data_IF_952448471625
#
_entry.id   IF_952448471625
#
_cell.length_a   1.000
_cell.length_b   1.000
_cell.length_c   1.000
_cell.angle_alpha   90.00
_cell.angle_beta   90.00
_cell.angle_gamma   90.00
#
_symmetry.space_group_name_H-M   'P 1'
#
loop_
_entity.id
_entity.type
_entity.pdbx_description
1 polymer ?
#
# COMPACT_ATOMS: atom_id res chain seq x y z
N UNK A 1 -30.86 18.90 -6.02
CA UNK A 1 -29.36 18.26 -6.12
C UNK A 1 -28.68 18.48 -6.78
N UNK A 2 -27.43 19.16 -6.59
CA UNK A 2 -26.34 19.33 -7.96
C UNK A 2 -26.08 17.52 -7.60
N UNK A 3 -26.41 17.19 -9.17
CA UNK A 3 -25.63 15.70 -9.13
C UNK A 3 -23.94 15.75 -9.31
N UNK A 4 -23.73 15.29 -8.09
CA UNK A 4 -22.23 14.87 -7.65
C UNK A 4 -21.87 13.60 -9.15
N UNK A 5 -20.57 13.76 -9.56
CA UNK A 5 -19.89 13.31 -10.53
C UNK A 5 -18.87 12.46 -10.01
N UNK A 6 -17.80 11.97 -11.30
CA UNK A 6 -16.95 11.49 -10.32
C UNK A 6 -15.78 12.34 -10.63
N UNK A 7 -15.90 13.39 -10.98
CA UNK A 7 -14.98 14.24 -10.93
C UNK A 7 -14.82 15.11 -9.99
N UNK A 8 -16.16 14.95 -8.74
CA UNK A 8 -16.57 15.50 -7.55
C UNK A 8 -15.44 14.99 -6.52
N UNK A 9 -15.27 13.36 -6.63
CA UNK A 9 -14.80 12.43 -5.60
C UNK A 9 -13.26 12.54 -6.09
N UNK A 10 -12.51 12.59 -4.51
CA UNK A 10 -10.85 12.19 -5.16
C UNK A 10 -10.62 11.05 -3.66
N UNK A 11 -10.14 10.08 -4.21
CA UNK A 11 -9.17 8.84 -3.82
C UNK A 11 -8.19 9.61 -3.08
N UNK A 12 -7.82 9.24 -1.76
CA UNK A 12 -6.83 9.51 -0.98
C UNK A 12 -6.01 8.66 -0.57
N UNK A 13 -5.15 8.07 -0.72
CA UNK A 13 -4.42 6.78 -0.02
C UNK A 13 -3.28 7.44 0.51
N UNK A 14 -2.99 7.25 2.07
CA UNK A 14 -1.93 7.81 2.39
C UNK A 14 -0.77 6.61 2.55
N UNK A 15 0.53 6.79 2.63
CA UNK A 15 1.55 5.68 2.73
C UNK A 15 1.07 5.06 3.93
N UNK A 16 1.36 3.40 3.37
CA UNK A 16 0.32 2.82 4.49
C UNK A 16 1.44 2.36 5.97
N UNK A 17 2.85 3.05 6.59
CA UNK A 17 2.81 3.35 7.68
C UNK A 17 2.53 4.18 8.67
N UNK A 18 1.57 5.43 7.72
CA UNK A 18 0.79 6.40 8.31
C UNK A 18 -0.20 6.17 9.33
N UNK A 19 0.00 6.35 10.63
CA UNK A 19 -1.67 6.41 11.62
C UNK A 19 -1.83 7.97 12.11
N UNK A 20 -2.95 8.03 12.93
CA UNK A 20 -3.56 9.06 13.64
C UNK A 20 -3.97 10.07 12.50
N UNK A 21 -4.58 9.69 11.39
CA UNK A 21 -4.90 10.40 9.85
C UNK A 21 -6.12 11.38 10.70
N UNK A 22 -6.97 10.40 11.49
CA UNK A 22 -8.33 11.32 12.12
C UNK A 22 -7.89 12.72 12.73
N UNK A 23 -6.85 12.73 14.05
CA UNK A 23 -6.27 13.64 14.84
C UNK A 23 -5.95 14.58 14.07
N UNK A 24 -4.60 14.10 12.95
CA UNK A 24 -4.06 15.10 12.15
C UNK A 24 -4.34 15.59 10.95
N UNK A 25 -4.90 14.65 9.10
CA UNK A 25 -5.64 15.43 8.54
C UNK A 25 -7.03 15.24 8.35
N UNK A 26 -7.69 14.54 8.87
CA UNK A 26 -9.35 14.61 8.74
C UNK A 26 -9.95 15.62 9.51
N UNK A 27 -9.78 15.52 10.88
CA UNK A 27 -10.26 16.86 11.41
C UNK A 27 -9.89 18.32 11.17
N UNK A 28 -8.48 18.23 11.05
CA UNK A 28 -8.29 19.54 10.40
C UNK A 28 -8.57 20.42 9.35
N UNK A 29 -9.05 19.54 8.20
CA UNK A 29 -9.55 19.28 6.78
C UNK A 29 -11.33 19.73 6.97
N UNK A 30 -11.62 18.97 8.22
CA UNK A 30 -13.67 19.49 8.32
C UNK A 30 -13.48 20.72 8.67
N UNK A 31 -12.47 21.06 9.65
CA UNK A 31 -12.29 22.36 10.01
C UNK A 31 -11.31 23.83 8.85
N UNK A 32 -11.42 23.11 8.08
CA UNK A 32 -11.21 24.28 6.57
C UNK A 32 -9.90 24.77 6.43
N UNK A 33 -8.90 23.78 7.53
CA UNK A 33 -7.29 24.47 7.33
C UNK A 33 -6.82 23.53 5.71
N UNK A 34 -7.74 22.64 5.34
CA UNK A 34 -7.14 22.16 4.12
C UNK A 34 -7.74 22.53 2.41
N UNK A 35 -8.15 23.00 2.78
CA UNK A 35 -9.71 23.90 1.71
C UNK A 35 -10.76 23.50 1.91
N UNK A 36 -11.88 23.72 1.04
CA UNK A 36 -13.21 23.17 1.07
C UNK A 36 -13.36 21.85 0.84
N UNK A 37 -13.18 21.11 1.70
CA UNK A 37 -13.45 19.35 1.35
C UNK A 37 -14.01 18.78 2.46
N UNK A 38 -15.06 18.02 1.57
CA UNK A 38 -16.30 17.54 2.44
C UNK A 38 -15.00 15.87 2.71
N UNK A 39 -14.64 15.80 4.39
CA UNK A 39 -13.75 14.70 4.27
C UNK A 39 -14.75 13.34 4.70
N UNK A 40 -15.14 12.55 4.08
CA UNK A 40 -15.93 11.19 3.90
C UNK A 40 -15.24 10.11 5.24
N UNK A 41 -15.72 9.06 5.49
CA UNK A 41 -15.47 8.20 6.31
C UNK A 41 -13.38 7.49 6.60
N UNK A 42 -12.79 7.07 7.47
CA UNK A 42 -11.41 6.51 7.24
C UNK A 42 -12.12 5.31 6.84
N UNK A 43 -11.33 4.60 5.83
CA UNK A 43 -11.53 2.94 5.48
C UNK A 43 -10.23 2.43 5.60
N UNK A 44 -9.93 1.89 6.42
CA UNK A 44 -8.50 1.36 6.50
C UNK A 44 -8.66 -0.61 5.94
N UNK A 45 -7.92 -0.48 4.89
CA UNK A 45 -7.99 -1.93 4.17
C UNK A 45 -6.82 -2.66 4.94
N UNK A 46 -7.43 -3.97 5.01
CA UNK A 46 -6.80 -5.37 5.79
C UNK A 46 -6.40 -6.26 4.96
N UNK A 47 -5.26 -6.90 5.36
CA UNK A 47 -4.94 -7.93 4.20
C UNK A 47 -5.20 -9.52 5.01
N UNK A 48 -5.52 -10.20 4.76
CA UNK A 48 -5.61 -11.66 5.72
C UNK A 48 -4.78 -12.09 6.86
N UNK A 49 -3.31 -12.31 5.68
CA UNK A 49 -2.24 -13.15 6.40
C UNK A 49 -1.62 -11.83 7.46
N UNK A 50 -1.65 -10.45 6.73
CA UNK A 50 -1.08 -9.98 7.89
C UNK A 50 -2.06 -9.91 9.15
N UNK A 51 -3.59 -9.59 9.09
CA UNK A 51 -4.45 -10.04 10.54
C UNK A 51 -3.88 -10.99 10.87
N UNK A 52 -3.84 -12.65 10.13
CA UNK A 52 -3.14 -13.93 11.06
C UNK A 52 -2.23 -13.55 12.28
N UNK A 53 -0.92 -12.46 11.43
CA UNK A 53 0.21 -12.95 11.85
C UNK A 53 0.08 -11.63 13.04
N UNK A 54 -0.62 -10.44 12.90
CA UNK A 54 -1.28 -10.08 14.15
C UNK A 54 -1.43 -10.37 15.10
N UNK A 55 -2.69 -11.58 14.85
CA UNK A 55 -3.48 -12.09 15.91
C UNK A 55 -3.00 -13.05 16.45
N UNK A 56 -1.44 -13.60 15.93
CA UNK A 56 -0.83 -14.40 16.60
C UNK A 56 0.44 -14.12 17.15
N UNK A 57 0.70 -12.88 17.18
CA UNK A 57 1.67 -12.10 18.00
C UNK A 57 2.97 -12.78 17.03
N UNK A 58 2.62 -12.85 15.74
CA UNK A 58 4.10 -13.03 14.58
C UNK A 58 4.75 -12.50 14.50
N UNK A 59 5.72 -11.59 15.16
CA UNK A 59 6.57 -10.77 14.65
C UNK A 59 7.80 -11.51 13.55
N UNK A 60 7.57 -12.85 13.12
CA UNK A 60 8.87 -13.23 11.54
C UNK A 60 8.64 -12.15 10.59
N UNK A 61 7.51 -11.80 10.13
CA UNK A 61 7.40 -10.62 9.07
C UNK A 61 7.55 -9.24 9.08
N UNK A 62 7.30 -8.52 10.50
CA UNK A 62 7.37 -7.33 10.99
C UNK A 62 7.72 -7.12 12.00
N UNK A 63 7.98 -6.46 12.70
CA UNK A 63 8.30 -5.97 14.35
C UNK A 63 6.62 -5.58 15.08
N UNK A 64 6.72 -5.58 16.20
CA UNK A 64 5.97 -5.13 16.93
C UNK A 64 5.37 -4.01 17.19
N UNK A 65 6.48 -2.73 16.49
CA UNK A 65 6.17 -1.41 16.10
C UNK A 65 5.65 -1.15 14.61
N UNK A 66 5.76 -2.07 13.71
CA UNK A 66 4.93 -1.54 12.78
C UNK A 66 3.99 -2.88 13.13
N UNK A 67 3.55 -3.41 13.83
CA UNK A 67 2.24 -4.36 14.08
C UNK A 67 1.14 -3.09 14.68
N UNK A 68 1.99 -2.28 15.65
CA UNK A 68 1.77 -1.02 16.94
C UNK A 68 0.96 -0.37 15.92
N UNK A 69 1.05 0.16 14.33
CA UNK A 69 1.22 0.99 13.67
C UNK A 69 -0.58 0.45 13.03
N UNK A 70 -0.07 -1.02 12.67
CA UNK A 70 -1.63 -1.67 12.25
C UNK A 70 -2.88 -1.77 13.26
N UNK A 71 -2.63 -1.89 14.55
CA UNK A 71 -3.21 -1.74 15.48
C UNK A 71 -4.29 -0.13 15.51
N UNK A 72 -3.54 0.69 16.04
CA UNK A 72 -3.77 1.87 16.04
C UNK A 72 -4.16 2.05 14.44
N UNK A 73 -4.24 2.10 13.23
CA UNK A 73 -4.83 2.33 11.92
C UNK A 73 -6.16 1.75 11.99
N UNK A 74 -6.70 0.24 12.63
CA UNK A 74 -7.37 -0.67 12.57
C UNK A 74 -8.46 0.03 13.89
N UNK A 75 -7.67 0.72 14.92
CA UNK A 75 -8.34 1.50 15.95
C UNK A 75 -8.53 3.04 15.67
N UNK A 76 -8.56 3.42 14.90
CA UNK A 76 -9.12 5.32 14.03
C UNK A 76 -9.73 4.78 13.03
N UNK A 77 -10.10 3.68 12.37
CA UNK A 77 -10.90 3.18 10.62
C UNK A 77 -12.12 3.34 11.23
N UNK A 78 -13.37 4.16 10.47
CA UNK A 78 -14.43 4.31 10.68
C UNK A 78 -15.35 2.73 10.06
N UNK A 79 -14.62 2.29 8.86
CA UNK A 79 -14.83 0.73 8.38
C UNK A 79 -13.53 0.38 8.19
N UNK A 80 -13.21 -1.12 8.91
CA UNK A 80 -12.13 -2.08 8.83
C UNK A 80 -12.73 -2.98 7.57
N UNK A 81 -11.80 -2.83 6.69
CA UNK A 81 -11.86 -3.43 4.92
C UNK A 81 -11.28 -5.07 4.68
N UNK A 82 -12.12 -6.04 5.21
CA UNK A 82 -10.92 -7.16 4.87
C UNK A 82 -11.24 -7.08 3.79
N UNK A 83 -10.23 -7.43 2.55
CA UNK A 83 -9.81 -7.01 1.55
C UNK A 83 -9.27 -8.63 1.33
N UNK A 84 -9.14 -9.04 0.28
CA UNK A 84 -8.82 -10.60 -0.52
C UNK A 84 -9.43 -11.52 0.22
N UNK A 85 -11.28 -11.41 0.37
CA UNK A 85 -11.74 -12.83 0.89
C UNK A 85 -12.03 -14.13 -0.19
N UNK A 86 -11.34 -13.62 -1.56
CA UNK A 86 -11.43 -14.73 -2.45
C UNK A 86 -10.47 -15.84 -2.56
N UNK A 87 -9.32 -15.14 -1.58
CA UNK A 87 -8.23 -16.20 -0.80
C UNK A 87 -8.62 -17.07 0.10
N UNK A 88 -10.11 -16.75 1.14
CA UNK A 88 -10.07 -17.34 2.70
C UNK A 88 -11.27 -18.61 2.64
N UNK A 89 -11.48 -19.60 2.93
CA UNK A 89 -12.23 -20.13 2.93
C UNK A 89 -13.00 -19.45 4.12
N UNK A 90 -14.59 -20.38 4.24
CA UNK A 90 -15.45 -19.50 5.09
C UNK A 90 -15.05 -19.26 6.89
N UNK A 91 -14.30 -20.65 7.33
CA UNK A 91 -14.30 -20.53 8.34
C UNK A 91 -13.23 -19.75 8.97
N UNK A 92 -11.82 -19.57 7.81
CA UNK A 92 -10.78 -18.61 8.09
C UNK A 92 -11.58 -16.68 8.43
N UNK A 93 -12.36 -16.77 7.11
CA UNK A 93 -13.03 -15.44 7.09
C UNK A 93 -13.94 -15.15 8.32
N UNK A 94 -15.00 -16.45 8.61
CA UNK A 94 -15.60 -15.62 9.85
C UNK A 94 -14.77 -16.24 10.84
N UNK A 95 -13.40 -16.29 11.38
CA UNK A 95 -12.57 -15.97 12.65
C UNK A 95 -12.00 -14.93 12.17
N UNK A 96 -11.62 -14.56 11.22
CA UNK A 96 -10.30 -12.79 11.28
C UNK A 96 -12.06 -11.88 11.58
N UNK A 97 -13.42 -12.31 11.08
CA UNK A 97 -14.21 -10.89 10.88
C UNK A 97 -14.80 -10.80 12.31
N UNK A 98 -14.84 -12.03 13.27
CA UNK A 98 -15.14 -12.15 14.28
C UNK A 98 -14.05 -11.23 15.40
N UNK A 99 -12.99 -11.64 14.67
CA UNK A 99 -11.80 -10.87 15.64
C UNK A 99 -11.86 -9.62 15.51
N UNK A 100 -12.04 -9.30 14.13
CA UNK A 100 -12.12 -7.59 14.27
C UNK A 100 -13.37 -7.33 14.76
N UNK A 101 -14.51 -7.11 14.82
CA UNK A 101 -15.65 -7.14 15.53
C UNK A 101 -15.26 -7.03 16.70
N UNK A 102 -14.75 -8.09 17.57
CA UNK A 102 -14.75 -7.83 18.74
C UNK A 102 -13.67 -6.96 18.93
N UNK A 103 -12.34 -6.84 18.96
CA UNK A 103 -11.50 -6.05 19.35
C UNK A 103 -11.76 -4.63 18.67
N UNK A 104 -12.26 -4.14 17.57
CA UNK A 104 -12.25 -2.85 17.56
C UNK A 104 -13.98 -2.69 17.05
N UNK A 105 -14.52 -2.31 18.31
CA UNK A 105 -16.19 -2.58 18.11
C UNK A 105 -16.37 -0.98 17.62
N UNK A 106 -15.44 -0.01 17.55
CA UNK A 106 -16.43 1.52 16.93
C UNK A 106 -16.26 1.43 15.51
N UNK A 107 -15.52 0.62 14.52
CA UNK A 107 -15.20 0.34 13.55
C UNK A 107 -16.45 -0.48 12.72
N UNK A 108 -16.79 -0.69 11.87
CA UNK A 108 -17.77 -1.53 10.79
C UNK A 108 -16.86 -2.11 9.89
N UNK A 109 -16.97 -3.76 10.40
CA UNK A 109 -16.09 -5.07 9.33
C UNK A 109 -16.87 -4.70 8.08
N UNK A 110 -16.39 -4.49 7.19
CA UNK A 110 -16.70 -5.48 5.89
C UNK A 110 -16.14 -6.19 4.63
N UNK A 111 -16.55 -7.11 4.15
CA UNK A 111 -15.95 -7.89 3.82
C UNK A 111 -16.05 -7.42 2.06
N UNK A 112 -14.79 -7.45 1.11
CA UNK A 112 -14.55 -7.23 -0.24
C UNK A 112 -13.28 -8.42 -0.98
N UNK A 113 -13.74 -8.27 -2.49
CA UNK A 113 -12.33 -8.85 -2.92
C UNK A 113 -12.36 -7.85 -4.11
N UNK A 114 -11.35 -7.03 -3.85
CA UNK A 114 -11.16 -5.84 -5.13
C UNK A 114 -10.74 -6.16 -6.36
N UNK A 115 -10.08 -7.71 -6.45
CA UNK A 115 -9.60 -8.39 -7.55
C UNK A 115 -10.87 -8.75 -8.20
N UNK A 116 -12.30 -9.11 -7.51
CA UNK A 116 -13.16 -10.21 -8.35
C UNK A 116 -14.49 -8.55 -8.09
N UNK A 117 -13.89 -7.93 -7.93
CA UNK A 117 -15.10 -6.31 -7.32
C UNK A 117 -16.02 -6.76 -6.62
N UNK A 118 -16.19 -7.78 -5.79
CA UNK A 118 -17.37 -8.22 -5.03
C UNK A 118 -17.24 -7.56 -3.26
N UNK A 119 -18.25 -7.00 -3.06
CA UNK A 119 -18.31 -6.10 -1.93
C UNK A 119 -18.03 -4.29 -1.76
N UNK A 120 -17.16 -4.34 -3.09
CA UNK A 120 -16.68 -2.84 -3.33
C UNK A 120 -17.63 -1.71 -3.37
N UNK A 121 -18.97 -2.18 -4.28
CA UNK A 121 -20.27 -1.16 -4.34
C UNK A 121 -20.59 -1.24 -2.69
N UNK A 122 -21.17 -2.12 -2.05
CA UNK A 122 -21.39 -2.24 -0.37
C UNK A 122 -20.78 -0.79 0.05
N UNK A 123 -19.98 -1.47 0.01
CA UNK A 123 -18.66 -0.45 0.66
C UNK A 123 -18.41 0.69 0.70
N UNK A 124 -18.64 1.17 -0.87
CA UNK A 124 -18.38 2.92 -1.30
C UNK A 124 -19.78 3.41 -0.76
N UNK A 125 -20.67 2.62 -1.03
CA UNK A 125 -22.23 3.07 -0.69
C UNK A 125 -22.38 3.65 0.89
N UNK A 126 -21.49 2.56 2.09
CA UNK A 126 -21.54 2.67 3.10
C UNK A 126 -21.05 4.03 3.33
N UNK A 127 -19.95 4.17 3.00
CA UNK A 127 -18.96 5.33 3.08
C UNK A 127 -19.38 7.05 2.28
N UNK A 128 -20.33 6.63 1.23
CA UNK A 128 -20.83 7.91 0.66
C UNK A 128 -21.98 8.01 1.87
N UNK A 129 -22.81 7.30 2.15
CA UNK A 129 -24.32 7.38 2.99
C UNK A 129 -23.84 7.70 4.72
N UNK A 130 -22.92 7.27 5.12
CA UNK A 130 -22.42 7.47 6.49
C UNK A 130 -22.59 9.08 6.87
N UNK A 131 -23.07 9.57 8.22
CA UNK A 131 -22.66 10.62 8.83
C UNK A 131 -21.56 11.20 9.44
N UNK A 132 -21.24 12.45 8.13
CA UNK A 132 -19.91 12.81 8.29
C UNK A 132 -19.57 13.03 9.59
N UNK A 133 -20.55 13.79 10.39
CA UNK A 133 -20.88 14.61 11.94
C UNK A 133 -20.41 13.69 12.74
N UNK A 134 -20.66 12.05 12.69
CA UNK A 134 -20.55 10.93 13.66
C UNK A 134 -19.29 10.09 13.08
N UNK A 135 -18.67 10.61 11.85
CA UNK A 135 -17.56 9.55 11.86
C UNK A 135 -16.31 10.51 12.29
N UNK A 136 -15.16 9.60 12.29
CA UNK A 136 -13.98 9.64 12.94
C UNK A 136 -14.23 10.58 14.56
N UNK A 137 -15.42 10.32 15.05
CA UNK A 137 -15.31 10.48 16.51
C UNK A 137 -14.76 10.13 17.58
N UNK A 138 -13.86 9.03 17.42
CA UNK A 138 -13.53 8.50 18.41
C UNK A 138 -11.75 9.14 18.79
N UNK A 139 -11.57 9.67 19.28
CA UNK A 139 -9.98 9.62 19.85
C UNK A 139 -8.96 8.50 19.96
N UNK A 140 -8.03 8.42 18.96
CA UNK A 140 -6.91 7.18 19.26
C UNK A 140 -5.87 7.88 20.15
N UNK A 141 -5.35 7.09 21.65
CA UNK A 141 -3.92 7.51 21.96
C UNK A 141 -2.80 6.86 20.79
N UNK A 142 -2.05 7.55 20.45
CA UNK A 142 -1.24 7.41 19.85
C UNK A 142 0.15 7.67 20.73
N UNK A 143 1.55 6.81 20.97
CA UNK A 143 2.80 6.66 21.19
C UNK A 143 3.59 7.46 20.20
N UNK A 144 3.92 8.54 20.08
CA UNK A 144 4.73 8.95 18.93
C UNK A 144 6.03 8.38 18.82
N UNK A 145 6.57 8.14 20.14
CA UNK A 145 8.27 7.87 19.70
C UNK A 145 8.10 6.13 19.10
N UNK A 146 7.35 5.32 19.80
CA UNK A 146 6.77 4.16 19.28
C UNK A 146 6.36 4.10 17.70
N UNK A 147 5.57 4.99 17.25
CA UNK A 147 5.09 5.30 15.57
C UNK A 147 6.44 5.60 15.09
N UNK A 148 7.05 6.87 15.59
CA UNK A 148 8.38 6.87 14.70
C UNK A 148 9.29 6.17 14.89
N UNK A 149 9.85 5.55 15.56
CA UNK A 149 10.81 4.49 15.74
C UNK A 149 10.12 3.71 14.51
N UNK A 150 9.02 2.85 14.63
CA UNK A 150 8.62 2.06 13.51
C UNK A 150 8.78 2.44 12.25
N UNK A 151 7.84 3.46 12.05
CA UNK A 151 8.09 4.01 10.43
C UNK A 151 9.57 3.78 10.24
N UNK A 152 10.83 4.25 11.05
CA UNK A 152 11.95 4.54 10.45
C UNK A 152 12.72 2.81 10.54
N UNK A 153 12.06 1.86 10.82
CA UNK A 153 12.41 0.57 10.29
C UNK A 153 12.18 0.04 9.31
N UNK A 154 11.39 0.77 8.36
CA UNK A 154 11.36 0.63 6.90
C UNK A 154 12.33 1.46 5.67
N UNK A 155 12.89 0.81 5.29
CA UNK A 155 13.42 1.64 3.75
C UNK A 155 12.61 1.89 2.76
N UNK A 156 12.43 3.36 2.47
CA UNK A 156 11.31 3.37 1.67
C UNK A 156 12.21 4.13 0.23
N UNK A 157 11.59 2.78 -0.74
CA UNK A 157 12.50 3.48 -2.22
C UNK A 157 11.27 3.82 -3.24
N UNK A 158 11.73 4.63 -4.03
CA UNK A 158 10.67 5.47 -5.13
C UNK A 158 11.88 5.44 -6.45
N UNK A 159 11.30 5.06 -7.28
CA UNK A 159 12.11 5.06 -8.95
C UNK A 159 11.22 5.48 -9.97
N UNK A 160 11.84 6.21 -10.71
CA UNK A 160 10.79 6.23 -12.32
C UNK A 160 12.21 6.00 -12.99
N UNK A 161 12.04 5.46 -14.38
CA UNK A 161 13.06 5.13 -15.23
C UNK A 161 12.08 5.50 -16.76
N UNK A 162 13.03 5.74 -17.75
CA UNK A 162 12.23 5.38 -19.37
C UNK A 162 13.19 4.03 -19.76
N UNK A 163 12.52 3.13 -20.22
CA UNK A 163 12.74 2.03 -20.40
C UNK A 163 12.93 2.07 -22.20
N UNK A 164 14.10 1.74 -22.80
CA UNK A 164 14.12 1.85 -24.01
C UNK A 164 14.48 0.36 -24.64
N UNK A 165 14.42 -0.39 -25.22
CA UNK A 165 14.18 -1.77 -25.97
C UNK A 165 15.20 -1.71 -27.34
N UNK A 166 16.34 -2.47 -27.11
CA UNK A 166 17.32 -2.39 -28.49
C UNK A 166 16.70 -3.01 -29.97
N UNK A 167 15.89 -3.86 -29.56
CA UNK A 167 14.44 -4.00 -30.74
C UNK A 167 12.96 -3.90 -29.84
N UNK A 168 12.75 -5.03 -29.35
CA UNK A 168 11.63 -5.07 -28.24
C UNK A 168 11.70 -6.02 -27.32
N UNK A 169 10.83 -5.70 -25.86
CA UNK A 169 11.10 -6.94 -24.89
C UNK A 169 9.87 -6.87 -24.45
N UNK A 170 8.98 -8.31 -24.20
CA UNK A 170 8.06 -8.26 -23.10
C UNK A 170 7.94 -7.64 -22.27
N UNK A 171 6.88 -6.61 -22.02
CA UNK A 171 6.56 -5.83 -20.61
C UNK A 171 6.63 -6.84 -19.48
N UNK A 172 5.35 -7.51 -19.74
CA UNK A 172 4.97 -8.15 -18.72
C UNK A 172 5.80 -8.93 -18.04
N UNK A 173 6.71 -9.89 -18.81
CA UNK A 173 7.58 -10.21 -18.59
C UNK A 173 9.13 -9.50 -17.17
N UNK A 174 9.40 -8.54 -18.10
CA UNK A 174 10.46 -7.89 -17.56
C UNK A 174 10.08 -7.58 -16.27
N UNK A 175 8.85 -7.00 -16.29
CA UNK A 175 7.65 -6.64 -14.51
C UNK A 175 8.04 -7.45 -14.02
N UNK A 176 7.67 -9.11 -14.55
CA UNK A 176 7.77 -9.78 -13.52
C UNK A 176 9.05 -10.78 -12.82
N UNK A 177 9.82 -10.14 -14.21
CA UNK A 177 11.53 -10.63 -13.78
C UNK A 177 12.08 -9.75 -12.43
N UNK A 178 11.69 -8.02 -12.66
CA UNK A 178 12.29 -7.08 -11.71
C UNK A 178 11.29 -7.58 -10.69
N UNK A 179 10.35 -7.71 -10.35
CA UNK A 179 9.23 -7.55 -9.28
C UNK A 179 10.32 -9.22 -8.27
N UNK A 180 10.50 -10.25 -8.97
CA UNK A 180 10.81 -11.46 -8.32
C UNK A 180 12.14 -11.02 -7.77
N UNK A 181 13.39 -10.45 -9.32
CA UNK A 181 14.68 -9.85 -8.26
C UNK A 181 14.59 -9.58 -7.33
N UNK A 182 13.66 -8.43 -7.11
CA UNK A 182 13.76 -7.24 -5.85
C UNK A 182 12.96 -8.24 -4.96
N UNK A 183 12.55 -8.87 -5.47
CA UNK A 183 11.63 -9.65 -4.07
C UNK A 183 12.57 -10.08 -3.23
N UNK A 184 13.87 -11.35 -4.18
CA UNK A 184 15.00 -11.88 -3.99
C UNK A 184 15.99 -11.31 -3.02
N UNK A 185 16.36 -9.77 -3.77
CA UNK A 185 17.24 -9.05 -3.02
C UNK A 185 16.72 -8.79 -1.53
N UNK A 186 15.04 -8.03 -1.59
CA UNK A 186 14.88 -8.22 -0.15
C UNK A 186 14.92 -9.19 1.02
N UNK A 187 14.43 -10.49 0.34
CA UNK A 187 14.80 -11.22 1.61
C UNK A 187 16.54 -12.23 1.71
N UNK A 188 17.42 -11.89 0.69
CA UNK A 188 18.60 -12.13 0.82
C UNK A 188 18.98 -11.07 1.97
N UNK A 189 18.82 -10.08 2.19
CA UNK A 189 19.24 -9.01 2.88
C UNK A 189 18.54 -9.77 4.42
N UNK A 190 17.62 -10.32 4.33
CA UNK A 190 17.13 -10.73 5.76
C UNK A 190 15.80 -10.06 5.85
N UNK A 191 15.36 -9.27 4.75
CA UNK A 191 14.36 -8.42 4.95
C UNK A 191 13.18 -8.92 4.80
N UNK A 192 11.82 -7.70 4.99
CA UNK A 192 10.61 -8.29 4.60
C UNK A 192 9.95 -6.84 4.04
N UNK A 193 9.06 -7.41 2.93
CA UNK A 193 8.05 -6.61 1.85
C UNK A 193 7.00 -6.08 3.05
N UNK A 194 7.05 -4.58 2.74
CA UNK A 194 5.54 -4.10 2.94
C UNK A 194 4.80 -3.86 1.53
N UNK A 195 5.63 -3.55 0.51
CA UNK A 195 4.66 -3.36 -0.62
C UNK A 195 5.66 -3.28 -1.56
N UNK A 196 5.56 -3.77 -2.80
CA UNK A 196 6.12 -3.28 -3.80
C UNK A 196 5.06 -3.08 -4.96
N UNK A 197 4.95 -1.87 -5.53
CA UNK A 197 4.13 -1.85 -6.65
C UNK A 197 5.22 -1.54 -7.92
N UNK A 198 5.17 -1.77 -9.10
CA UNK A 198 5.91 -2.00 -10.30
C UNK A 198 4.28 -1.39 -11.34
N UNK A 199 4.69 -0.43 -12.06
CA UNK A 199 4.09 0.20 -12.69
C UNK A 199 4.83 0.38 -14.37
N UNK A 200 4.53 -0.42 -15.58
CA UNK A 200 4.69 -0.01 -16.95
C UNK A 200 3.94 1.01 -17.59
N UNK A 201 4.01 1.93 -18.04
CA UNK A 201 3.21 2.79 -19.07
C UNK A 201 4.16 3.10 -20.19
N UNK A 202 2.71 2.23 -21.41
CA UNK A 202 3.49 2.63 -22.49
C UNK A 202 2.87 3.72 -23.57
N UNK A 203 1.79 4.48 -23.07
CA UNK A 203 0.78 5.27 -24.17
C UNK A 203 0.07 4.86 -24.02
N UNK A 204 -0.21 3.19 -24.55
CA UNK A 204 -0.68 2.33 -25.33
C UNK A 204 -1.64 1.21 -24.21
N UNK A 205 -1.21 1.48 -23.27
CA UNK A 205 -1.73 0.21 -22.23
C UNK A 205 -0.23 0.18 -21.51
N UNK A 206 -0.55 -0.65 -20.62
CA UNK A 206 0.10 -0.58 -19.29
C UNK A 206 0.16 -1.88 -18.43
N UNK A 207 1.41 -2.33 -17.85
CA UNK A 207 1.85 -3.05 -17.05
C UNK A 207 1.51 -3.19 -15.73
N UNK A 208 1.28 -3.90 -14.36
CA UNK A 208 0.85 -3.57 -13.09
C UNK A 208 1.49 -4.59 -12.39
N UNK A 209 2.40 -4.72 -11.96
CA UNK A 209 2.80 -5.94 -10.40
C UNK A 209 2.89 -5.23 -9.51
N UNK A 210 2.51 -5.79 -8.08
CA UNK A 210 2.33 -6.09 -6.95
C UNK A 210 2.99 -7.28 -5.96
N UNK A 211 3.96 -6.69 -4.68
CA UNK A 211 4.28 -7.72 -3.99
C UNK A 211 3.81 -7.76 -2.45
N UNK A 212 3.33 -8.39 -1.67
CA UNK A 212 3.05 -8.09 -0.31
C UNK A 212 3.92 -8.61 0.87
N UNK A 213 4.97 -9.20 0.42
CA UNK A 213 6.07 -9.99 1.02
C UNK A 213 6.72 -10.66 0.32
N UNK A 214 8.13 -11.37 1.10
CA UNK A 214 8.74 -12.08 0.44
C UNK A 214 8.76 -14.03 0.21
N UNK A 215 7.80 -13.84 1.33
CA UNK A 215 6.99 -15.56 1.16
C UNK A 215 5.76 -15.22 0.34
N UNK A 216 5.50 -14.48 -0.75
CA UNK A 216 4.60 -14.81 -1.52
C UNK A 216 4.93 -14.28 -3.14
N UNK A 217 3.66 -14.94 -3.86
CA UNK A 217 4.07 -14.31 -5.16
C UNK A 217 4.23 -13.21 -5.37
N UNK A 218 5.36 -12.63 -6.38
CA UNK A 218 4.88 -11.26 -6.94
C UNK A 218 3.40 -11.99 -8.31
N UNK A 219 2.35 -10.58 -7.89
CA UNK A 219 1.02 -10.54 -8.45
C UNK A 219 0.76 -9.65 -9.72
N UNK A 220 1.00 -10.09 -11.17
CA UNK A 220 0.31 -9.45 -12.44
C UNK A 220 -0.80 -8.47 -12.33
N UNK A 221 -0.72 -7.41 -11.50
CA UNK A 221 -2.45 -6.93 -11.50
C UNK A 221 -3.27 -6.81 -12.59
N UNK A 222 -2.13 -6.54 -13.70
CA UNK A 222 -2.84 -5.76 -14.83
C UNK A 222 -2.06 -6.35 -16.11
N UNK A 223 -2.34 -7.10 -16.94
CA UNK A 223 -1.32 -7.53 -18.44
C UNK A 223 -1.66 -6.48 -19.57
N UNK A 224 0.15 -6.17 -19.71
CA UNK A 224 0.16 -5.63 -20.51
C UNK A 224 -0.30 -6.11 -22.24
N UNK A 225 0.33 -7.43 -22.44
CA UNK A 225 -0.06 -8.24 -23.24
C UNK A 225 0.84 -7.96 -24.62
N UNK A 226 1.97 -7.27 -24.83
CA UNK A 226 2.13 -6.43 -25.79
C UNK A 226 4.03 -6.40 -25.64
N UNK A 227 4.66 -6.29 -26.86
CA UNK A 227 5.57 -6.12 -27.13
C UNK A 227 5.99 -4.39 -27.06
N UNK A 228 6.71 -4.31 -26.02
CA UNK A 228 7.74 -2.77 -25.86
C UNK A 228 9.08 -2.47 -26.25
N UNK A 229 8.29 -1.07 -26.95
CA UNK A 229 9.66 -0.41 -27.26
C UNK A 229 10.75 0.82 -26.40
N UNK A 230 9.16 1.09 -26.09
CA UNK A 230 9.60 2.47 -25.16
C UNK A 230 8.81 2.09 -24.04
N UNK A 231 8.98 2.72 -22.96
CA UNK A 231 7.89 2.83 -21.66
C UNK A 231 8.80 3.46 -20.40
N UNK A 232 7.73 4.02 -19.77
CA UNK A 232 7.86 4.54 -18.53
C UNK A 232 7.77 3.77 -17.52
N UNK A 233 8.77 3.25 -16.39
CA UNK A 233 8.60 2.48 -15.55
C UNK A 233 8.91 3.54 -14.21
N UNK A 234 8.00 2.71 -12.94
CA UNK A 234 7.73 3.45 -11.89
C UNK A 234 8.14 1.90 -10.70
N UNK A 235 9.04 2.80 -9.77
CA UNK A 235 9.06 1.77 -8.80
C UNK A 235 8.84 2.22 -7.54
N UNK A 236 7.68 1.53 -5.77
CA UNK A 236 7.38 2.31 -5.14
C UNK A 236 7.73 0.66 -4.03
N UNK A 237 8.80 0.94 -3.40
CA UNK A 237 8.62 -0.06 -2.53
C UNK A 237 9.33 0.26 -1.29
N UNK A 238 8.59 -0.09 -0.39
CA UNK A 238 8.71 -0.19 1.25
C UNK A 238 8.69 -1.56 1.81
N UNK A 239 10.12 -1.57 2.31
CA UNK A 239 10.42 -2.87 2.78
C UNK A 239 11.50 -2.97 4.07
N UNK A 240 11.57 -4.00 4.93
CA UNK A 240 12.75 -4.08 6.46
C UNK A 240 13.57 -4.22 5.82
N UNK A 241 14.51 -3.12 5.40
CA UNK A 241 15.77 -2.70 4.71
C UNK A 241 16.48 -1.66 4.67
N UNK A 242 17.84 -1.69 4.33
CA UNK A 242 18.30 -0.16 4.77
C UNK A 242 18.23 0.30 3.01
N UNK A 243 17.53 1.50 3.29
CA UNK A 243 17.36 2.32 2.00
C UNK A 243 18.59 2.45 1.11
N UNK A 244 20.28 2.50 1.47
CA UNK A 244 20.81 2.41 1.11
C UNK A 244 20.94 0.93 -0.17
N UNK A 245 21.03 -0.05 0.84
CA UNK A 245 20.81 -1.20 0.22
C UNK A 245 19.81 -1.44 -1.20
N UNK A 246 18.55 -1.05 -0.67
CA UNK A 246 17.63 -1.07 -1.40
C UNK A 246 18.10 -0.48 -2.69
N UNK A 247 18.88 0.83 -2.68
CA UNK A 247 18.84 1.68 -3.95
C UNK A 247 20.21 0.71 -4.77
N UNK A 248 20.66 0.25 -3.60
CA UNK A 248 22.17 -0.69 -4.44
C UNK A 248 21.26 -1.66 -5.54
N UNK A 249 20.77 -2.67 -4.83
CA UNK A 249 19.77 -3.75 -5.45
C UNK A 249 19.10 -3.32 -6.12
N UNK A 250 18.47 -2.08 -6.55
CA UNK A 250 17.55 -1.75 -7.37
C UNK A 250 18.42 -1.56 -8.71
N UNK A 251 19.10 -0.65 -8.76
CA UNK A 251 20.07 -0.04 -9.72
C UNK A 251 20.87 -1.59 -10.14
N UNK A 252 21.55 -3.07 -9.65
CA UNK A 252 22.18 -3.90 -9.75
C UNK A 252 20.99 -4.71 -10.72
N UNK A 253 20.32 -5.18 -10.32
CA UNK A 253 18.75 -5.66 -10.64
C UNK A 253 18.68 -5.13 -11.90
N UNK A 254 18.26 -3.66 -12.50
CA UNK A 254 17.51 -3.41 -13.38
C UNK A 254 19.05 -3.34 -14.57
N UNK A 255 20.19 -2.68 -13.95
CA UNK A 255 21.45 -3.10 -15.04
C UNK A 255 21.61 -4.76 -15.69
N UNK A 256 21.55 -5.48 -15.11
CA UNK A 256 21.56 -7.20 -15.10
C UNK A 256 20.27 -7.31 -15.84
N UNK A 257 19.23 -7.03 -16.02
CA UNK A 257 17.89 -7.27 -16.66
C UNK A 257 17.95 -6.29 -18.05
N UNK A 258 18.18 -5.03 -18.06
CA UNK A 258 19.21 -4.25 -19.27
C UNK A 258 19.56 -5.71 -19.82
N UNK A 259 21.10 -5.94 -19.40
CA UNK A 259 21.58 -6.67 -20.67
C UNK A 259 21.16 -7.86 -20.94
N UNK A 260 20.15 -8.81 -20.32
CA UNK A 260 19.74 -10.03 -20.30
C UNK A 260 18.21 -9.85 -21.04
N UNK A 261 18.01 -8.74 -21.28
CA UNK A 261 16.03 -8.55 -21.91
C UNK A 261 16.74 -7.51 -23.12
N UNK A 262 17.87 -6.95 -23.32
CA UNK A 262 17.75 -6.24 -24.45
C UNK A 262 17.65 -4.66 -24.06
N UNK A 263 17.29 -4.27 -23.13
CA UNK A 263 16.89 -3.01 -23.32
C UNK A 263 17.68 -1.75 -22.27
N UNK A 264 18.07 -0.66 -22.64
CA UNK A 264 18.82 0.14 -21.81
C UNK A 264 17.61 1.35 -20.67
N UNK A 265 17.76 1.68 -19.71
CA UNK A 265 17.18 2.82 -19.10
C UNK A 265 18.30 4.21 -19.15
N UNK A 266 16.69 5.07 -19.39
CA UNK A 266 17.40 6.17 -19.24
C UNK A 266 16.70 6.83 -18.29
N UNK A 267 17.40 8.40 -17.82
CA UNK A 267 16.64 8.98 -16.61
C UNK A 267 15.78 8.44 -15.40
N UNK A 268 17.24 7.31 -15.11
CA UNK A 268 16.53 6.76 -14.03
C UNK A 268 17.43 7.77 -12.61
N UNK A 269 15.87 7.95 -11.89
CA UNK A 269 15.74 8.82 -10.85
C UNK A 269 15.42 7.69 -9.90
N UNK A 270 16.54 7.67 -8.36
CA UNK A 270 15.75 7.01 -7.20
C UNK A 270 15.93 7.78 -6.24
N UNK A 271 15.22 7.42 -5.25
CA UNK A 271 14.89 8.17 -3.82
C UNK A 271 15.16 6.84 -3.05
N UNK A 272 15.75 6.76 -2.21
CA UNK A 272 15.70 6.06 -0.84
C UNK A 272 15.96 6.76 0.36
N UNK A 273 15.20 6.22 1.22
CA UNK A 273 15.14 6.91 2.49
C UNK A 273 14.24 6.33 3.43
N UNK A 274 14.54 6.98 4.55
CA UNK A 274 13.62 6.60 5.70
C UNK A 274 12.99 7.85 6.17
N UNK A 275 11.29 7.76 6.35
CA UNK A 275 10.59 8.82 6.54
C UNK A 275 11.23 9.14 7.86
N UNK A 276 10.91 10.81 7.91
CA UNK A 276 11.64 11.69 9.31
C UNK A 276 10.29 11.27 10.32
N UNK A 277 10.98 11.77 11.48
CA UNK A 277 9.70 11.37 12.73
C UNK A 277 8.52 12.12 12.28
N UNK A 278 7.59 11.64 12.91
CA UNK A 278 6.24 11.78 12.49
C UNK A 278 6.27 13.78 13.27
N UNK A 279 5.69 14.52 12.61
CA UNK A 279 5.58 15.95 13.57
C UNK A 279 4.26 16.73 12.68
N UNK A 280 3.43 16.40 13.23
CA UNK A 280 2.03 16.91 12.15
C UNK A 280 1.96 18.18 12.74
N UNK A 281 1.46 19.19 11.59
CA UNK A 281 1.20 20.37 11.77
C UNK A 281 -0.09 20.73 12.63
N UNK A 282 -1.29 19.91 12.63
CA UNK A 282 -2.12 19.69 13.29
C UNK A 282 -1.98 18.82 14.12
N UNK A 283 -2.95 18.70 15.28
CA UNK A 283 -3.34 17.26 16.16
C UNK A 283 -4.44 17.49 16.99
N UNK A 284 -5.77 17.20 16.15
CA UNK A 284 -7.26 17.61 17.03
C UNK A 284 -8.15 16.66 17.89
#
# INVERSE_FOLDING_TARGET
MNTMRQEDFILAEPVGSCTDLVSTIMKPSKEGKAGELDVLPLSVLVEPGRLKDFMEDNTNAFSEGVYYIMDKQMEEADFIVLNKVDTLDTGEKEKLVSFLNEKYPAGSVMEISAKEGKGVETWLLAVLSADIAASNAKKMEVVYETYGNAEAEMGWLNAKAEINARDTVNGDALMSALGEALKEAVAEEGGEIGHLKLYLDTGKGASKLSCVGVRRPVELDHTLGQEVKKGHMTINLRAAVDPALLEKHTNEKIEALGESLGFNVENLVIEAFRPGFPNPTYRM
#
